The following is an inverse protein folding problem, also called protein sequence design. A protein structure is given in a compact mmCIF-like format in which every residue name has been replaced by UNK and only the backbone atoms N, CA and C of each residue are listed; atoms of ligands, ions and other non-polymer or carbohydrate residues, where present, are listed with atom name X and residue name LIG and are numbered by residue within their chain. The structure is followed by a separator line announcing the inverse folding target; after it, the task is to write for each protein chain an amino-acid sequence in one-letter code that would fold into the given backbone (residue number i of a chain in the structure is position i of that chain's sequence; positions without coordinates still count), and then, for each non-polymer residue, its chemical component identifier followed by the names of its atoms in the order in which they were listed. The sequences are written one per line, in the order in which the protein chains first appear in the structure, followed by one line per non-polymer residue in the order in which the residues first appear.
data_IF_032637871669
#
_entry.id   IF_032637871669
#
_cell.length_a   1.000
_cell.length_b   1.000
_cell.length_c   1.000
_cell.angle_alpha   90.00
_cell.angle_beta   90.00
_cell.angle_gamma   90.00
#
_symmetry.space_group_name_H-M   'P 1'
#
loop_
_entity.id
_entity.type
_entity.pdbx_description
1 polymer ?
#
# COMPACT_ATOMS: atom_id res chain seq x y z
N UNK A 1 -51.80 1.56 -46.04
CA UNK A 1 -52.15 0.29 -44.68
C UNK A 1 -51.28 0.65 -43.52
N UNK A 2 -52.04 0.70 -42.32
CA UNK A 2 -51.77 0.71 -41.12
C UNK A 2 -51.65 -0.66 -40.62
N UNK A 3 -50.50 -1.33 -40.07
CA UNK A 3 -50.27 -2.73 -39.09
C UNK A 3 -51.01 -2.40 -38.09
N UNK A 4 -52.53 -2.31 -38.02
CA UNK A 4 -53.16 -2.36 -36.59
C UNK A 4 -54.35 -2.43 -36.57
N UNK A 5 -55.03 -3.80 -36.35
CA UNK A 5 -56.24 -4.35 -35.89
C UNK A 5 -56.97 -3.53 -35.14
N UNK A 6 -57.55 -2.05 -35.46
CA UNK A 6 -58.59 -1.53 -34.59
C UNK A 6 -59.11 -0.56 -35.82
N UNK A 7 -60.63 -0.43 -35.08
CA UNK A 7 -61.41 0.58 -36.09
C UNK A 7 -60.87 1.63 -35.68
N UNK A 8 -59.86 2.39 -35.07
CA UNK A 8 -59.70 3.56 -35.20
C UNK A 8 -57.99 3.88 -35.40
N UNK A 9 -57.52 3.12 -36.23
CA UNK A 9 -56.60 3.03 -36.88
C UNK A 9 -56.54 3.77 -38.16
N UNK A 10 -56.06 5.22 -37.59
CA UNK A 10 -55.99 6.07 -38.61
C UNK A 10 -54.97 6.28 -39.75
N UNK A 11 -55.43 5.57 -40.95
CA UNK A 11 -53.83 5.77 -42.06
C UNK A 11 -53.96 6.74 -42.25
N UNK A 12 -52.71 7.12 -42.08
CA UNK A 12 -51.93 8.44 -42.61
C UNK A 12 -52.11 9.02 -44.11
N UNK A 13 -52.51 9.75 -44.44
CA UNK A 13 -53.94 10.15 -45.42
C UNK A 13 -51.90 10.72 -46.99
N UNK A 14 -52.88 10.33 -47.79
CA UNK A 14 -52.81 10.59 -49.00
C UNK A 14 -50.98 10.59 -49.90
N UNK A 15 -50.03 10.12 -48.95
CA UNK A 15 -48.67 9.48 -49.07
C UNK A 15 -48.37 8.12 -48.30
N UNK A 16 -48.11 7.26 -49.21
CA UNK A 16 -48.08 5.86 -48.56
C UNK A 16 -46.94 5.52 -49.45
N UNK A 17 -45.79 4.85 -49.11
CA UNK A 17 -44.59 4.23 -49.73
C UNK A 17 -45.15 2.74 -50.09
N UNK A 18 -44.27 2.33 -51.84
CA UNK A 18 -44.94 1.80 -52.00
C UNK A 18 -44.92 0.14 -51.92
N UNK A 19 -45.55 -1.06 -51.07
CA UNK A 19 -45.05 -1.91 -51.09
C UNK A 19 -44.94 -2.94 -52.21
N UNK A 20 -43.63 -2.87 -52.56
CA UNK A 20 -43.47 -3.99 -53.58
C UNK A 20 -43.50 -5.60 -53.34
N UNK A 21 -44.79 -6.19 -53.24
CA UNK A 21 -44.65 -7.10 -53.27
C UNK A 21 -44.51 -7.71 -54.46
N UNK A 22 -43.34 -9.38 -54.11
CA UNK A 22 -42.82 -9.90 -54.50
C UNK A 22 -43.15 -11.51 -54.38
N UNK A 23 -43.56 -12.01 -55.72
CA UNK A 23 -43.94 -13.43 -56.02
C UNK A 23 -42.66 -14.46 -55.37
N UNK A 24 -42.79 -15.85 -55.12
CA UNK A 24 -41.84 -16.53 -54.93
C UNK A 24 -40.91 -16.87 -55.70
N UNK A 25 -40.83 -16.24 -56.72
CA UNK A 25 -39.45 -15.94 -57.57
C UNK A 25 -39.02 -14.86 -57.63
N UNK A 26 -39.34 -13.30 -56.63
CA UNK A 26 -38.75 -12.36 -56.83
C UNK A 26 -39.20 -11.91 -57.73
N UNK A 27 -39.93 -12.28 -58.67
CA UNK A 27 -40.98 -10.89 -59.31
C UNK A 27 -42.00 -10.02 -59.15
N UNK A 28 -41.54 -8.65 -59.03
CA UNK A 28 -42.94 -7.55 -58.55
C UNK A 28 -43.98 -8.18 -59.47
N UNK A 29 -45.47 -8.18 -58.27
CA UNK A 29 -46.32 -8.57 -58.68
C UNK A 29 -47.35 -6.89 -59.25
N UNK A 30 -47.75 -7.14 -60.81
CA UNK A 30 -48.04 -5.73 -61.30
C UNK A 30 -49.60 -5.58 -60.49
N UNK A 31 -49.94 -4.61 -59.72
CA UNK A 31 -51.27 -4.17 -59.74
C UNK A 31 -51.69 -4.65 -58.35
N UNK A 32 -50.88 -4.96 -57.12
CA UNK A 32 -50.92 -5.03 -55.81
C UNK A 32 -50.22 -3.81 -54.87
N UNK A 33 -50.62 -2.57 -55.52
CA UNK A 33 -50.02 -1.61 -54.71
C UNK A 33 -50.47 -0.11 -55.40
N UNK A 34 -51.87 -0.07 -56.29
CA UNK A 34 -52.60 0.79 -56.26
C UNK A 34 -53.19 1.56 -55.26
N UNK A 35 -52.98 3.03 -54.56
CA UNK A 35 -54.01 3.89 -54.05
C UNK A 35 -55.32 3.79 -54.41
N UNK A 36 -56.71 4.06 -54.86
CA UNK A 36 -58.00 3.97 -55.08
C UNK A 36 -58.09 4.55 -55.89
N UNK A 37 -57.68 6.23 -55.13
CA UNK A 37 -58.02 7.39 -55.94
C UNK A 37 -57.00 8.06 -56.64
N UNK A 38 -55.83 7.17 -57.66
CA UNK A 38 -54.77 7.86 -58.01
C UNK A 38 -55.08 8.41 -59.69
N UNK A 39 -56.30 8.47 -59.57
CA UNK A 39 -57.21 9.00 -61.11
C UNK A 39 -58.07 10.19 -60.78
N UNK A 40 -57.28 11.72 -60.20
CA UNK A 40 -57.61 12.59 -61.34
C UNK A 40 -56.70 13.56 -60.93
N UNK A 41 -56.51 14.55 -61.88
CA UNK A 41 -55.65 15.85 -61.83
C UNK A 41 -55.08 16.31 -61.37
N UNK A 42 -53.60 16.76 -60.81
CA UNK A 42 -53.47 17.63 -60.69
C UNK A 42 -51.61 17.78 -60.83
N UNK A 43 -51.13 18.56 -61.50
CA UNK A 43 -50.04 18.97 -61.75
C UNK A 43 -48.68 18.97 -61.18
N UNK A 44 -48.28 17.92 -60.63
CA UNK A 44 -46.32 17.61 -60.10
C UNK A 44 -45.91 16.52 -60.96
N UNK A 45 -45.01 16.87 -61.55
CA UNK A 45 -43.88 16.15 -62.38
C UNK A 45 -43.51 14.65 -61.56
N UNK A 46 -43.83 14.08 -62.70
CA UNK A 46 -43.25 12.37 -61.95
C UNK A 46 -41.74 12.45 -61.61
N UNK A 47 -41.36 12.86 -60.80
CA UNK A 47 -39.74 12.45 -60.03
C UNK A 47 -39.30 11.50 -60.00
N UNK A 48 -38.59 11.02 -61.27
CA UNK A 48 -37.81 9.81 -61.92
C UNK A 48 -36.50 9.24 -60.71
N UNK A 49 -36.13 10.31 -59.89
CA UNK A 49 -34.94 9.88 -58.90
C UNK A 49 -35.95 10.83 -57.63
N UNK A 50 -35.77 9.66 -56.50
CA UNK A 50 -36.08 9.79 -55.63
C UNK A 50 -35.96 8.26 -54.53
N UNK A 51 -36.77 7.41 -55.10
CA UNK A 51 -36.54 5.86 -55.19
C UNK A 51 -34.79 6.05 -56.30
N UNK A 52 -34.05 6.30 -56.09
CA UNK A 52 -32.72 5.72 -56.65
C UNK A 52 -32.34 5.11 -57.01
N UNK A 53 -32.93 4.47 -58.60
CA UNK A 53 -32.49 3.75 -59.57
C UNK A 53 -31.20 4.61 -60.69
N UNK A 54 -30.09 4.52 -59.93
CA UNK A 54 -28.77 5.37 -61.19
C UNK A 54 -29.08 4.30 -62.56
N UNK A 55 -29.18 5.49 -63.82
CA UNK A 55 -29.35 5.53 -64.76
C UNK A 55 -28.10 4.10 -65.07
N UNK A 56 -28.36 2.91 -65.74
CA UNK A 56 -27.55 1.92 -66.17
C UNK A 56 -27.42 0.80 -65.08
N UNK A 57 -28.48 0.52 -64.16
CA UNK A 57 -28.34 -0.36 -62.93
C UNK A 57 -29.57 -1.86 -63.46
N UNK A 58 -29.54 -2.61 -63.54
CA UNK A 58 -30.34 -3.67 -64.25
C UNK A 58 -30.77 -4.82 -63.03
N UNK A 59 -30.83 -4.49 -61.96
CA UNK A 59 -31.38 -4.90 -60.53
C UNK A 59 -32.14 -4.18 -59.44
N UNK A 60 -33.01 -4.57 -59.45
CA UNK A 60 -34.13 -3.85 -58.55
C UNK A 60 -34.39 -4.03 -56.92
N UNK A 61 -33.95 -3.31 -56.44
CA UNK A 61 -33.91 -3.29 -54.82
C UNK A 61 -34.98 -4.33 -54.33
N UNK A 62 -33.76 -5.51 -53.26
CA UNK A 62 -34.47 -6.87 -52.73
C UNK A 62 -34.91 -6.36 -50.92
N UNK A 63 -35.68 -4.95 -50.76
CA UNK A 63 -36.29 -4.68 -49.68
C UNK A 63 -37.72 -4.08 -49.44
N UNK A 64 -37.89 -4.23 -48.20
CA UNK A 64 -39.18 -3.63 -48.20
C UNK A 64 -39.29 -2.07 -47.58
N UNK A 65 -39.59 -0.76 -47.60
CA UNK A 65 -39.97 0.16 -47.61
C UNK A 65 -41.32 0.63 -47.72
N UNK A 66 -41.56 1.18 -46.46
CA UNK A 66 -43.28 1.25 -46.23
C UNK A 66 -43.18 3.48 -45.44
N UNK A 67 -44.08 3.64 -45.40
CA UNK A 67 -44.48 4.84 -45.23
C UNK A 67 -43.33 6.31 -45.63
N UNK A 68 -43.56 7.59 -45.78
CA UNK A 68 -43.27 8.32 -45.99
C UNK A 68 -41.95 8.65 -46.20
N UNK A 69 -41.01 9.02 -47.69
CA UNK A 69 -39.60 9.27 -47.53
C UNK A 69 -38.86 8.19 -47.27
N UNK A 70 -39.64 6.64 -46.71
CA UNK A 70 -38.29 6.09 -46.47
C UNK A 70 -37.91 5.21 -47.88
N UNK A 71 -36.71 4.65 -47.58
CA UNK A 71 -35.71 4.24 -48.63
C UNK A 71 -34.90 3.04 -48.33
N UNK A 72 -34.80 1.79 -48.77
CA UNK A 72 -34.24 0.55 -48.93
C UNK A 72 -33.17 0.77 -50.21
N UNK A 73 -32.08 0.51 -49.71
CA UNK A 73 -31.12 0.67 -50.70
C UNK A 73 -30.84 -0.79 -51.54
N UNK A 74 -29.86 -1.08 -52.01
CA UNK A 74 -29.41 -2.67 -53.50
C UNK A 74 -29.26 -3.70 -52.61
N UNK A 75 -28.88 -3.70 -51.79
CA UNK A 75 -28.56 -4.97 -51.15
C UNK A 75 -29.73 -5.94 -50.43
N UNK A 76 -30.76 -4.86 -49.81
CA UNK A 76 -31.80 -5.33 -49.17
C UNK A 76 -32.23 -4.02 -47.96
N UNK A 77 -32.95 -5.13 -47.07
CA UNK A 77 -33.66 -4.84 -46.03
C UNK A 77 -34.83 -4.04 -45.81
N UNK A 78 -35.16 -3.35 -44.70
CA UNK A 78 -36.58 -2.81 -44.17
C UNK A 78 -36.55 -1.60 -43.85
N UNK A 79 -37.26 -0.60 -44.25
CA UNK A 79 -37.27 0.85 -43.98
C UNK A 79 -38.80 1.35 -43.58
N UNK A 80 -39.49 1.50 -42.43
CA UNK A 80 -40.63 1.59 -41.71
C UNK A 80 -41.04 2.53 -41.13
N UNK A 81 -41.96 3.54 -41.66
CA UNK A 81 -42.12 4.93 -41.16
C UNK A 81 -41.96 6.58 -41.41
N UNK A 82 -41.13 7.19 -41.22
CA UNK A 82 -41.03 8.45 -42.24
C UNK A 82 -39.34 8.61 -42.14
N UNK A 83 -38.96 8.70 -43.06
CA UNK A 83 -37.79 9.26 -43.72
C UNK A 83 -36.89 8.34 -43.07
N UNK A 84 -36.69 7.00 -42.81
CA UNK A 84 -36.20 5.93 -41.98
C UNK A 84 -34.91 5.61 -44.01
N UNK A 85 -33.65 5.29 -43.56
CA UNK A 85 -33.07 4.77 -44.68
C UNK A 85 -32.26 3.62 -43.95
N UNK A 86 -32.24 2.03 -45.06
CA UNK A 86 -31.84 1.18 -45.04
C UNK A 86 -30.98 0.41 -46.01
N UNK A 87 -29.79 0.57 -45.74
CA UNK A 87 -28.70 -0.31 -46.41
C UNK A 87 -28.39 0.29 -47.93
N UNK A 88 -28.56 2.05 -47.85
CA UNK A 88 -28.03 3.07 -49.02
C UNK A 88 -26.79 2.90 -49.09
N UNK A 89 -26.03 2.84 -48.33
CA UNK A 89 -24.38 3.09 -48.53
C UNK A 89 -24.02 1.83 -49.66
N UNK A 90 -23.40 2.61 -50.30
CA UNK A 90 -22.39 1.74 -51.33
C UNK A 90 -21.06 0.87 -50.08
N UNK A 91 -20.59 0.03 -50.34
CA UNK A 91 -19.64 -0.72 -49.42
C UNK A 91 -18.26 -0.32 -50.78
N UNK A 92 -16.81 -0.14 -50.52
CA UNK A 92 -16.20 0.43 -50.87
C UNK A 92 -15.56 -0.93 -51.46
N UNK A 93 -15.64 -2.14 -51.00
CA UNK A 93 -15.32 -3.16 -51.40
C UNK A 93 -15.88 -4.14 -52.25
N UNK A 94 -16.94 -3.50 -53.02
CA UNK A 94 -17.76 -3.69 -53.79
C UNK A 94 -18.78 -4.81 -53.35
N UNK A 95 -18.50 -5.70 -52.09
CA UNK A 95 -19.68 -6.88 -51.81
C UNK A 95 -20.76 -6.59 -50.66
N UNK A 96 -21.82 -6.25 -51.43
CA UNK A 96 -22.89 -6.04 -51.22
C UNK A 96 -23.71 -7.07 -50.00
N UNK A 97 -23.89 -6.33 -48.70
CA UNK A 97 -24.69 -7.58 -47.91
C UNK A 97 -25.84 -6.35 -46.83
N UNK A 98 -26.77 -6.40 -47.70
CA UNK A 98 -27.57 -5.13 -46.82
C UNK A 98 -28.92 -6.09 -46.18
N UNK A 99 -29.10 -6.73 -44.98
CA UNK A 99 -30.32 -6.77 -44.60
C UNK A 99 -30.25 -5.74 -43.41
N UNK A 100 -29.98 -4.95 -43.10
CA UNK A 100 -30.26 -3.88 -42.35
C UNK A 100 -31.84 -3.30 -42.07
N UNK A 101 -31.94 -2.80 -40.80
CA UNK A 101 -33.38 -2.76 -40.41
C UNK A 101 -33.27 -1.35 -40.06
N UNK A 102 -34.32 -0.38 -40.16
CA UNK A 102 -34.16 0.89 -39.53
C UNK A 102 -35.77 1.38 -39.59
N UNK A 103 -36.59 1.93 -38.02
CA UNK A 103 -37.83 1.65 -38.11
C UNK A 103 -37.65 2.92 -37.50
N UNK A 104 -39.21 3.58 -37.56
CA UNK A 104 -39.41 5.18 -36.54
C UNK A 104 -39.46 6.11 -37.70
N UNK A 105 -38.09 6.70 -37.01
CA UNK A 105 -38.40 8.19 -37.83
C UNK A 105 -37.01 8.81 -38.31
N UNK A 106 -36.55 9.47 -39.01
CA UNK A 106 -35.08 9.44 -39.53
C UNK A 106 -34.28 8.91 -38.79
N UNK A 107 -34.16 7.59 -39.16
CA UNK A 107 -33.58 6.54 -39.18
C UNK A 107 -32.27 6.02 -39.84
N UNK A 108 -31.17 6.19 -40.01
CA UNK A 108 -30.08 5.53 -40.92
C UNK A 108 -29.55 4.31 -40.36
N UNK A 109 -29.94 3.08 -40.83
CA UNK A 109 -29.04 1.62 -40.83
C UNK A 109 -28.12 1.44 -42.26
N UNK A 110 -27.05 1.76 -42.07
CA UNK A 110 -26.29 1.85 -43.55
C UNK A 110 -24.67 1.09 -43.37
N UNK A 111 -24.68 0.25 -42.30
CA UNK A 111 -24.00 -1.08 -42.24
C UNK A 111 -24.63 -2.15 -42.36
N UNK A 112 -23.89 -3.55 -43.21
CA UNK A 112 -24.24 -4.44 -43.49
C UNK A 112 -24.73 -5.23 -42.22
N UNK A 113 -25.94 -6.01 -42.49
CA UNK A 113 -26.98 -6.28 -41.28
C UNK A 113 -27.01 -5.46 -40.06
N UNK A 114 -27.28 -3.87 -40.08
CA UNK A 114 -27.31 -2.93 -39.17
C UNK A 114 -28.90 -2.82 -38.91
N UNK A 115 -29.21 -2.34 -37.50
CA UNK A 115 -30.66 -2.29 -36.79
C UNK A 115 -30.20 -0.44 -35.93
N UNK A 116 -31.52 0.34 -36.65
CA UNK A 116 -31.18 1.52 -36.12
C UNK A 116 -33.37 1.99 -35.82
N UNK A 117 -33.52 1.96 -34.44
CA UNK A 117 -34.69 2.11 -34.26
C UNK A 117 -35.47 3.15 -33.41
N UNK A 118 -36.30 3.70 -33.80
CA UNK A 118 -36.77 5.31 -32.89
C UNK A 118 -36.91 6.33 -33.36
N UNK A 119 -35.90 7.31 -33.22
CA UNK A 119 -35.95 8.27 -34.01
C UNK A 119 -34.38 8.99 -33.97
N UNK A 120 -34.29 9.16 -35.36
CA UNK A 120 -32.67 9.84 -35.56
C UNK A 120 -31.42 9.37 -35.42
N UNK A 121 -31.34 7.92 -35.15
CA UNK A 121 -30.05 7.15 -35.15
C UNK A 121 -29.54 6.81 -36.36
N UNK A 122 -28.30 6.66 -35.96
CA UNK A 122 -27.35 6.17 -37.15
C UNK A 122 -26.58 4.81 -36.87
N UNK A 123 -26.45 3.86 -37.75
CA UNK A 123 -25.80 2.83 -37.29
C UNK A 123 -24.94 2.61 -38.55
N UNK A 124 -23.89 2.90 -38.68
CA UNK A 124 -22.66 2.67 -39.71
C UNK A 124 -22.21 1.10 -39.71
N UNK A 125 -21.65 0.76 -37.97
CA UNK A 125 -20.28 -0.84 -38.12
C UNK A 125 -21.76 -1.23 -38.70
N UNK A 126 -20.65 -2.56 -39.54
CA UNK A 126 -21.08 -3.89 -39.81
C UNK A 126 -22.06 -4.05 -38.74
N UNK A 127 -22.97 -5.16 -38.63
CA UNK A 127 -23.43 -5.51 -37.26
C UNK A 127 -24.32 -4.98 -36.40
N UNK A 128 -24.33 -3.58 -36.23
CA UNK A 128 -24.13 -2.79 -35.67
C UNK A 128 -25.95 -2.52 -35.05
N UNK A 129 -25.85 -2.19 -33.48
CA UNK A 129 -27.77 -1.38 -33.26
C UNK A 129 -27.49 -0.54 -32.81
N UNK A 130 -28.19 0.57 -33.07
CA UNK A 130 -29.10 1.62 -32.51
C UNK A 130 -30.16 1.87 -32.41
N UNK A 131 -30.15 1.98 -30.88
CA UNK A 131 -32.36 2.03 -30.18
C UNK A 131 -32.06 3.03 -29.27
N UNK A 132 -33.18 3.64 -29.64
CA UNK A 132 -33.95 4.95 -28.67
C UNK A 132 -34.18 6.28 -29.88
N UNK A 133 -33.21 7.54 -29.15
CA UNK A 133 -33.51 8.59 -29.91
C UNK A 133 -31.85 8.86 -30.10
N UNK A 134 -31.60 9.61 -31.52
CA UNK A 134 -30.31 10.40 -31.67
C UNK A 134 -28.97 9.52 -31.30
N UNK A 135 -28.86 8.35 -31.32
CA UNK A 135 -27.50 7.29 -30.80
C UNK A 135 -26.89 7.35 -32.20
N UNK A 136 -25.34 6.78 -32.07
CA UNK A 136 -24.32 6.66 -33.38
C UNK A 136 -24.15 5.37 -32.98
N UNK A 137 -23.90 4.80 -33.70
CA UNK A 137 -23.28 2.93 -33.52
C UNK A 137 -22.13 3.28 -34.88
N UNK A 138 -20.82 3.73 -34.64
CA UNK A 138 -19.79 3.53 -35.62
C UNK A 138 -19.41 1.92 -36.27
N UNK A 139 -18.90 1.40 -34.68
CA UNK A 139 -18.24 0.54 -34.59
C UNK A 139 -18.74 -0.73 -35.16
N UNK A 140 -18.09 -1.94 -36.48
CA UNK A 140 -18.42 -3.41 -36.31
C UNK A 140 -18.89 -3.79 -35.29
N UNK A 141 -19.90 -4.53 -35.08
CA UNK A 141 -20.39 -5.04 -33.86
C UNK A 141 -21.25 -4.26 -32.95
N UNK A 142 -21.36 -3.26 -32.63
CA UNK A 142 -21.06 -1.89 -31.68
C UNK A 142 -22.69 -1.86 -31.28
N UNK A 143 -23.05 -1.43 -30.17
CA UNK A 143 -24.55 -1.36 -30.00
C UNK A 143 -24.52 0.22 -29.09
N UNK A 144 -25.43 0.99 -29.61
CA UNK A 144 -26.00 1.88 -28.63
C UNK A 144 -27.08 1.97 -28.26
N UNK A 145 -27.48 1.80 -27.15
CA UNK A 145 -28.98 1.69 -26.42
C UNK A 145 -29.39 3.32 -25.69
N UNK A 146 -30.50 4.02 -26.11
CA UNK A 146 -31.29 4.65 -24.65
C UNK A 146 -30.93 6.34 -25.69
N UNK A 147 -30.70 7.38 -24.95
CA UNK A 147 -30.08 8.77 -26.16
C UNK A 147 -29.09 9.46 -25.95
N UNK A 148 -28.82 9.80 -27.35
CA UNK A 148 -27.32 10.47 -27.77
C UNK A 148 -26.24 9.62 -27.24
N UNK A 149 -26.56 8.12 -27.44
CA UNK A 149 -25.50 7.35 -26.82
C UNK A 149 -24.13 7.14 -28.17
N UNK A 150 -23.21 6.80 -27.81
CA UNK A 150 -22.33 6.86 -28.59
C UNK A 150 -21.29 5.40 -28.76
N UNK A 151 -21.61 4.52 -29.66
CA UNK A 151 -21.13 3.03 -29.50
C UNK A 151 -19.71 3.37 -31.03
N UNK A 152 -18.34 3.93 -30.87
CA UNK A 152 -17.27 4.29 -31.39
C UNK A 152 -16.64 3.05 -32.04
N UNK A 153 -16.35 2.77 -31.14
CA UNK A 153 -14.94 1.19 -30.91
C UNK A 153 -15.37 -0.02 -31.50
N UNK A 154 -15.27 -0.40 -32.26
CA UNK A 154 -15.61 -2.18 -32.83
C UNK A 154 -15.71 -2.58 -31.75
N UNK A 155 -17.21 -3.78 -31.81
CA UNK A 155 -16.98 -4.29 -30.36
C UNK A 155 -17.83 -3.94 -29.11
N UNK A 156 -17.90 -2.49 -29.06
CA UNK A 156 -17.93 -1.33 -28.58
C UNK A 156 -19.74 -1.33 -27.83
N UNK A 157 -20.16 -0.94 -26.57
CA UNK A 157 -21.24 -1.30 -26.05
C UNK A 157 -21.63 0.48 -25.19
N UNK A 158 -22.79 0.85 -25.50
CA UNK A 158 -23.10 2.08 -25.22
C UNK A 158 -24.58 2.23 -24.35
N UNK A 159 -24.61 2.54 -23.38
CA UNK A 159 -26.58 2.21 -22.44
C UNK A 159 -26.47 3.30 -22.04
N UNK A 160 -27.57 4.22 -22.46
CA UNK A 160 -27.83 5.75 -21.00
C UNK A 160 -28.47 6.66 -21.96
N UNK A 161 -27.92 7.74 -21.48
CA UNK A 161 -28.00 8.94 -21.86
C UNK A 161 -26.68 9.35 -21.85
N UNK A 162 -26.07 10.04 -23.18
CA UNK A 162 -24.96 10.44 -23.44
C UNK A 162 -23.90 9.26 -23.03
N UNK A 163 -24.03 7.55 -23.02
CA UNK A 163 -23.02 6.79 -22.89
C UNK A 163 -22.02 6.83 -23.62
N UNK A 164 -20.78 6.80 -23.62
CA UNK A 164 -19.83 6.89 -24.91
C UNK A 164 -19.05 6.22 -24.64
N UNK A 165 -19.13 5.27 -25.33
CA UNK A 165 -17.84 3.61 -25.71
C UNK A 165 -16.86 3.98 -27.02
N UNK A 166 -15.94 5.01 -26.37
CA UNK A 166 -14.96 5.29 -27.52
C UNK A 166 -13.21 3.79 -27.91
N UNK A 167 -13.08 3.45 -26.89
CA UNK A 167 -11.96 2.64 -26.89
C UNK A 167 -12.79 0.96 -27.93
N UNK A 168 -12.24 0.45 -28.85
CA UNK A 168 -12.27 -1.01 -29.12
C UNK A 168 -12.82 -1.62 -27.88
N UNK A 169 -13.59 -2.75 -27.83
CA UNK A 169 -14.16 -3.81 -27.39
C UNK A 169 -14.74 -2.68 -25.69
N UNK A 170 -14.65 -1.49 -25.86
CA UNK A 170 -15.14 -0.56 -24.74
C UNK A 170 -16.46 -0.62 -24.45
N UNK A 171 -16.94 -0.80 -22.36
CA UNK A 171 -18.50 -0.47 -22.50
C UNK A 171 -18.37 0.37 -21.65
N UNK A 172 -20.07 0.81 -22.06
CA UNK A 172 -19.82 2.37 -21.17
C UNK A 172 -21.61 2.74 -20.63
N UNK A 173 -22.11 2.38 -19.43
CA UNK A 173 -23.27 1.98 -18.89
C UNK A 173 -23.90 3.09 -17.79
N UNK A 174 -24.90 3.84 -18.58
CA UNK A 174 -24.72 5.06 -17.42
C UNK A 174 -25.29 6.27 -18.06
N UNK A 175 -26.11 6.73 -17.51
CA UNK A 175 -25.81 8.61 -17.90
C UNK A 175 -24.41 9.48 -18.03
N UNK A 176 -24.01 9.46 -19.00
CA UNK A 176 -22.72 10.39 -18.80
C UNK A 176 -21.17 9.10 -18.70
N UNK A 177 -21.86 8.20 -18.96
CA UNK A 177 -20.29 6.98 -18.51
C UNK A 177 -19.64 7.19 -19.64
N UNK A 178 -18.20 7.05 -19.61
CA UNK A 178 -17.32 7.46 -20.57
C UNK A 178 -16.30 6.20 -20.76
N UNK A 179 -15.77 5.60 -21.29
CA UNK A 179 -14.95 4.10 -22.15
C UNK A 179 -14.48 4.29 -22.99
N UNK A 180 -12.69 4.80 -22.66
CA UNK A 180 -11.82 5.70 -23.62
C UNK A 180 -12.09 6.69 -23.85
N UNK A 181 -10.97 7.54 -24.00
CA UNK A 181 -11.00 9.24 -24.81
C UNK A 181 -11.53 8.82 -26.30
N UNK A 182 -12.17 10.46 -26.42
CA UNK A 182 -12.47 10.65 -27.51
C UNK A 182 -11.45 11.24 -28.49
N UNK A 183 -10.90 9.89 -29.62
CA UNK A 183 -10.07 10.59 -30.62
C UNK A 183 -10.30 11.55 -31.24
N UNK A 184 -9.25 12.13 -32.10
CA UNK A 184 -9.13 13.88 -32.45
C UNK A 184 -10.47 13.95 -33.54
N UNK A 185 -10.78 12.32 -34.06
CA UNK A 185 -11.85 12.33 -35.48
C UNK A 185 -12.97 12.15 -35.15
N UNK A 186 -13.07 11.33 -33.74
CA UNK A 186 -14.36 11.03 -32.71
C UNK A 186 -14.28 9.25 -33.78
N UNK A 187 -13.21 8.87 -34.55
CA UNK A 187 -12.88 7.58 -34.75
C UNK A 187 -13.08 6.10 -33.92
N UNK A 188 -12.29 6.74 -32.36
CA UNK A 188 -11.56 5.59 -31.68
C UNK A 188 -9.54 5.22 -31.84
N UNK A 189 -9.81 5.78 -32.80
CA UNK A 189 -8.30 5.44 -33.10
C UNK A 189 -6.69 5.84 -32.46
N UNK A 190 -7.33 6.79 -31.07
CA UNK A 190 -6.43 7.47 -30.15
C UNK A 190 -7.19 6.39 -28.99
N UNK A 191 -8.13 5.67 -28.83
CA UNK A 191 -8.88 5.75 -27.50
C UNK A 191 -8.26 4.24 -26.95
N UNK A 192 -7.70 4.29 -26.06
CA UNK A 192 -7.54 3.26 -25.33
C UNK A 192 -8.13 1.64 -25.04
N UNK A 193 -8.23 0.68 -25.77
CA UNK A 193 -8.91 -0.48 -25.63
C UNK A 193 -9.66 -1.44 -24.62
N UNK A 194 -10.49 -1.97 -24.57
CA UNK A 194 -11.15 -2.67 -23.07
C UNK A 194 -11.40 -1.92 -21.85
N UNK A 195 -11.87 -0.72 -22.20
CA UNK A 195 -12.11 0.02 -21.27
C UNK A 195 -13.58 -0.47 -20.51
N UNK A 196 -14.02 -0.58 -19.60
CA UNK A 196 -15.44 -0.43 -18.91
C UNK A 196 -15.61 0.42 -17.58
N UNK A 197 -16.86 0.88 -18.09
CA UNK A 197 -17.31 2.50 -17.28
C UNK A 197 -18.99 2.38 -16.90
N UNK A 198 -18.87 1.90 -16.08
CA UNK A 198 -20.50 2.11 -15.23
C UNK A 198 -21.01 2.20 -14.22
N UNK A 199 -21.63 3.31 -14.57
CA UNK A 199 -21.83 4.28 -13.56
C UNK A 199 -22.37 5.99 -14.05
N UNK A 200 -23.24 6.41 -13.07
CA UNK A 200 -23.38 8.20 -13.60
C UNK A 200 -22.23 8.42 -13.41
N UNK A 201 -21.80 9.47 -14.68
CA UNK A 201 -20.76 10.21 -14.60
C UNK A 201 -19.46 9.15 -14.33
N UNK A 202 -19.57 7.90 -15.00
CA UNK A 202 -18.13 7.10 -14.66
C UNK A 202 -17.38 7.10 -15.73
N UNK A 203 -15.92 7.09 -15.34
CA UNK A 203 -14.90 7.45 -16.81
C UNK A 203 -13.97 6.69 -16.65
N UNK A 204 -13.99 5.37 -17.23
CA UNK A 204 -12.82 4.71 -17.74
C UNK A 204 -11.65 5.38 -18.92
N UNK A 205 -10.13 5.46 -18.80
CA UNK A 205 -9.75 6.05 -20.56
C UNK A 205 -8.89 5.43 -20.60
N UNK A 206 -7.75 4.90 -19.32
CA UNK A 206 -6.60 4.32 -19.63
C UNK A 206 -6.05 2.97 -20.45
N UNK A 207 -6.94 1.95 -21.02
CA UNK A 207 -7.03 0.88 -21.57
C UNK A 207 -6.38 -0.01 -20.31
N UNK A 208 -7.46 -0.92 -20.63
CA UNK A 208 -7.85 -1.97 -20.03
C UNK A 208 -8.18 -1.63 -18.47
N UNK A 209 -8.95 -0.06 -18.26
CA UNK A 209 -9.49 0.81 -17.20
C UNK A 209 -10.59 0.17 -16.91
N UNK A 210 -10.91 0.05 -15.54
CA UNK A 210 -12.41 -0.44 -15.22
C UNK A 210 -12.80 0.54 -14.05
N UNK A 211 -13.83 1.58 -14.35
CA UNK A 211 -14.84 2.46 -12.80
C UNK A 211 -15.65 1.82 -13.32
N UNK A 212 -16.04 1.20 -11.97
CA UNK A 212 -17.48 0.81 -11.38
C UNK A 212 -18.02 1.38 -10.39
N UNK A 213 -18.94 2.82 -10.66
CA UNK A 213 -20.01 3.30 -9.62
C UNK A 213 -20.32 4.66 -9.84
N UNK A 214 -21.11 5.56 -9.51
CA UNK A 214 -21.31 7.14 -9.86
C UNK A 214 -20.22 7.54 -9.76
N UNK A 215 -19.35 8.34 -10.35
CA UNK A 215 -18.56 9.33 -10.90
C UNK A 215 -17.44 8.35 -10.16
N UNK A 216 -17.21 7.18 -10.40
CA UNK A 216 -16.09 6.25 -10.55
C UNK A 216 -15.02 6.89 -11.66
N UNK A 217 -13.41 6.54 -11.42
CA UNK A 217 -12.69 7.26 -12.55
C UNK A 217 -11.19 6.55 -12.55
N UNK A 218 -10.98 5.92 -13.80
CA UNK A 218 -10.01 4.65 -14.13
C UNK A 218 -8.96 5.49 -15.18
N UNK A 219 -8.10 6.27 -14.68
CA UNK A 219 -7.63 7.42 -15.63
C UNK A 219 -6.10 7.13 -15.93
N UNK A 220 -5.47 5.62 -16.02
CA UNK A 220 -4.29 5.32 -16.63
C UNK A 220 -4.71 3.57 -16.63
N UNK A 221 -3.49 2.67 -17.54
CA UNK A 221 -3.79 1.61 -17.93
C UNK A 221 -3.96 0.77 -16.49
N UNK A 222 -4.51 -0.16 -17.15
CA UNK A 222 -5.08 -1.20 -16.13
C UNK A 222 -5.39 -0.23 -14.67
N UNK A 223 -5.75 0.61 -14.49
CA UNK A 223 -6.27 1.44 -13.22
C UNK A 223 -7.72 0.82 -12.44
N UNK A 224 -7.99 0.64 -11.77
CA UNK A 224 -9.78 -0.09 -11.60
C UNK A 224 -10.04 1.14 -10.48
N UNK A 225 -11.05 1.22 -10.25
CA UNK A 225 -12.27 2.10 -9.46
C UNK A 225 -13.62 1.81 -9.32
N UNK A 226 -13.73 1.10 -7.95
CA UNK A 226 -14.29 0.69 -7.46
C UNK A 226 -15.42 1.09 -6.49
N UNK A 227 -16.24 1.81 -6.50
CA UNK A 227 -17.31 2.46 -5.57
C UNK A 227 -17.72 4.05 -6.25
N UNK A 228 -18.85 4.32 -5.51
CA UNK A 228 -19.14 6.21 -5.71
C UNK A 228 -18.00 7.02 -5.59
N UNK A 229 -17.76 7.76 -7.02
CA UNK A 229 -16.49 8.54 -6.49
C UNK A 229 -14.93 7.98 -6.07
N UNK A 230 -14.55 6.79 -6.33
CA UNK A 230 -13.52 6.13 -6.19
C UNK A 230 -12.61 6.38 -7.69
N UNK A 231 -11.72 6.55 -7.32
CA UNK A 231 -10.38 7.47 -8.40
C UNK A 231 -9.08 6.05 -8.26
N UNK A 232 -9.03 5.87 -9.50
CA UNK A 232 -7.20 5.46 -9.31
C UNK A 232 -6.79 5.97 -10.94
N UNK A 233 -6.09 6.85 -10.53
CA UNK A 233 -5.53 7.90 -11.81
C UNK A 233 -3.77 7.37 -11.87
N UNK A 234 -3.37 6.01 -11.86
CA UNK A 234 -2.07 5.80 -11.43
C UNK A 234 -2.18 4.46 -12.45
N UNK A 235 -1.17 4.30 -13.48
CA UNK A 235 -1.24 2.77 -13.88
C UNK A 235 -0.83 1.52 -12.83
N UNK A 236 -2.13 0.61 -13.24
CA UNK A 236 -2.58 -0.80 -12.45
C UNK A 236 -2.68 -0.42 -11.15
N UNK A 237 -2.98 1.05 -10.49
CA UNK A 237 -3.61 1.53 -9.31
C UNK A 237 -4.83 1.18 -9.23
N UNK A 238 -5.19 0.65 -7.96
CA UNK A 238 -6.45 0.04 -7.89
C UNK A 238 -7.45 0.92 -6.14
N UNK A 239 -8.30 1.51 -6.51
CA UNK A 239 -9.19 2.42 -5.99
C UNK A 239 -10.32 1.30 -5.28
N UNK A 240 -10.69 1.08 -3.81
CA UNK A 240 -12.10 0.02 -3.79
C UNK A 240 -12.99 0.58 -2.32
N UNK A 241 -13.88 0.84 -2.70
CA UNK A 241 -14.76 1.71 -1.92
C UNK A 241 -15.39 3.09 -2.14
N UNK A 242 -15.89 3.69 -1.91
CA UNK A 242 -17.24 5.32 -2.01
C UNK A 242 -16.08 6.20 -1.29
N UNK A 243 -15.65 6.82 -2.57
CA UNK A 243 -14.60 8.49 -1.81
C UNK A 243 -13.09 7.33 -1.67
N UNK A 244 -12.45 6.04 -2.14
CA UNK A 244 -11.59 5.79 -2.55
C UNK A 244 -10.20 6.38 -3.50
N UNK A 245 -8.92 6.63 -2.90
CA UNK A 245 -8.15 7.24 -3.46
C UNK A 245 -7.00 6.36 -3.77
N UNK A 246 -6.67 6.71 -5.29
CA UNK A 246 -5.68 5.89 -5.52
C UNK A 246 -4.23 6.46 -6.06
N UNK A 247 -3.83 7.48 -5.37
CA UNK A 247 -3.00 8.74 -6.11
C UNK A 247 -1.28 8.69 -5.91
N UNK A 248 -1.21 8.22 -5.35
CA UNK A 248 0.24 7.68 -4.73
C UNK A 248 1.13 7.36 -5.76
N UNK A 249 1.13 6.76 -7.07
CA UNK A 249 1.64 6.42 -8.34
C UNK A 249 2.54 5.35 -7.93
N UNK A 250 3.61 5.41 -8.88
CA UNK A 250 4.52 4.11 -8.99
C UNK A 250 5.33 4.03 -7.55
N UNK A 251 5.57 3.28 -6.71
CA UNK A 251 6.00 3.35 -5.59
C UNK A 251 7.60 2.80 -5.83
N UNK A 252 8.38 3.82 -6.14
CA UNK A 252 9.76 3.54 -6.03
C UNK A 252 10.46 3.92 -4.96
N UNK A 253 10.90 3.27 -3.91
CA UNK A 253 11.58 3.70 -2.39
C UNK A 253 11.86 2.33 -1.83
N UNK A 254 12.58 2.71 -0.65
CA UNK A 254 12.80 0.81 -0.03
C UNK A 254 11.87 1.09 1.16
N UNK A 255 11.52 0.14 1.36
CA UNK A 255 10.93 -0.22 3.20
C UNK A 255 11.23 0.39 4.36
N UNK A 256 10.88 0.47 4.66
CA UNK A 256 11.40 1.68 5.95
C UNK A 256 12.31 0.55 7.04
N UNK A 257 11.44 -0.68 7.41
CA UNK A 257 11.88 -1.29 8.51
C UNK A 257 12.71 -2.66 7.76
N UNK A 258 12.72 -3.22 6.51
CA UNK A 258 13.69 -4.04 5.78
C UNK A 258 14.84 -3.76 5.10
N UNK A 259 14.43 -2.66 4.25
CA UNK A 259 15.61 -1.94 3.36
C UNK A 259 15.57 -1.98 1.85
N UNK A 260 14.20 -3.44 1.83
CA UNK A 260 13.64 -3.86 0.56
C UNK A 260 13.48 -2.86 -0.60
N UNK A 261 14.19 -2.96 -2.04
CA UNK A 261 14.25 -1.65 -2.38
C UNK A 261 12.49 -2.02 -3.08
N UNK A 262 11.44 -1.32 -2.86
CA UNK A 262 10.48 -1.01 -4.37
C UNK A 262 10.42 -0.89 -5.31
N UNK A 263 10.12 -1.78 -6.37
CA UNK A 263 10.13 -1.71 -7.79
C UNK A 263 9.18 -0.61 -8.40
N UNK A 264 9.89 0.23 -9.42
CA UNK A 264 8.67 0.86 -10.32
C UNK A 264 8.20 0.35 -11.05
N UNK A 265 6.93 0.01 -10.85
CA UNK A 265 6.14 -1.04 -11.01
C UNK A 265 4.43 -1.50 -9.48
N UNK A 266 5.46 -1.42 -8.63
CA UNK A 266 4.10 -1.47 -7.37
C UNK A 266 3.41 -0.36 -7.27
N UNK A 267 2.07 -0.57 -8.11
CA UNK A 267 1.23 -0.25 -8.17
C UNK A 267 0.25 -0.26 -6.37
N UNK A 268 -0.53 1.43 -6.08
CA UNK A 268 -1.45 1.43 -4.86
C UNK A 268 -2.66 0.46 -5.31
N UNK A 269 -3.19 -0.34 -3.65
CA UNK A 269 -4.37 -0.88 -3.56
C UNK A 269 -4.70 0.28 -2.44
N UNK A 270 -6.03 0.55 -2.40
CA UNK A 270 -6.26 1.71 -1.60
C UNK A 270 -7.78 1.60 -1.22
N UNK A 271 -7.91 1.11 0.04
CA UNK A 271 -9.35 0.67 0.43
C UNK A 271 -9.84 2.15 1.30
N UNK A 272 -9.47 3.20 0.92
CA UNK A 272 -10.05 4.42 1.51
C UNK A 272 -9.18 5.57 1.11
N UNK A 273 -9.15 7.04 1.55
CA UNK A 273 -8.38 7.71 1.38
C UNK A 273 -8.02 8.37 2.33
N UNK A 274 -6.82 9.39 2.55
CA UNK A 274 -6.29 10.06 3.82
C UNK A 274 -7.23 10.96 4.44
N UNK A 275 -7.03 10.30 5.84
CA UNK A 275 -8.30 10.84 7.12
C UNK A 275 -9.89 10.10 6.79
N UNK A 276 -9.80 9.23 6.16
CA UNK A 276 -10.81 8.19 5.73
C UNK A 276 -10.50 7.23 4.78
N UNK A 277 -9.87 6.26 5.96
CA UNK A 277 -8.95 5.07 5.81
C UNK A 277 -10.13 3.93 6.70
N UNK A 278 -9.89 2.51 6.00
CA UNK A 278 -11.11 1.23 6.29
C UNK A 278 -9.84 0.57 7.23
N UNK A 279 -10.89 0.00 8.31
CA UNK A 279 -10.36 -1.36 8.65
C UNK A 279 -10.60 -2.20 8.01
N UNK A 280 -9.18 -3.26 7.46
CA UNK A 280 -9.40 -4.39 6.59
C UNK A 280 -9.19 -5.32 7.57
N UNK A 281 -10.77 -6.54 7.26
CA UNK A 281 -11.07 -7.46 8.37
C UNK A 281 -10.62 -8.70 8.15
N UNK A 282 -9.72 -10.06 8.70
CA UNK A 282 -10.40 -11.28 8.42
C UNK A 282 -9.17 -11.67 7.78
N UNK A 283 -8.21 -10.70 7.53
CA UNK A 283 -6.95 -11.45 7.22
C UNK A 283 -6.34 -12.11 7.98
N UNK A 284 -6.28 -13.43 7.32
CA UNK A 284 -5.10 -14.51 7.62
C UNK A 284 -4.11 -14.36 8.44
N UNK A 285 -2.83 -15.28 8.89
CA UNK A 285 -1.77 -15.00 9.05
C UNK A 285 -0.67 -14.82 8.26
N UNK A 286 0.00 -13.83 7.66
CA UNK A 286 1.24 -13.97 6.94
C UNK A 286 1.89 -15.03 7.08
N UNK A 287 2.55 -15.78 5.91
CA UNK A 287 3.33 -17.20 5.72
C UNK A 287 4.73 -16.84 4.91
N UNK A 288 4.61 -15.65 4.03
CA UNK A 288 5.73 -14.98 3.24
C UNK A 288 5.22 -13.44 3.28
N UNK A 289 6.75 -13.57 2.66
CA UNK A 289 7.42 -11.95 2.76
C UNK A 289 6.51 -10.69 2.63
N UNK A 290 5.86 -10.81 1.25
CA UNK A 290 4.72 -10.09 0.73
C UNK A 290 3.41 -10.32 1.25
N UNK A 291 2.93 -11.17 2.63
CA UNK A 291 1.68 -11.35 2.93
C UNK A 291 1.15 -10.36 3.91
N UNK A 292 -0.14 -9.76 3.87
CA UNK A 292 -0.45 -8.85 4.87
C UNK A 292 -0.32 -9.62 6.36
N UNK A 293 0.49 -8.85 7.52
CA UNK A 293 0.16 -9.26 8.78
C UNK A 293 -1.02 -8.80 9.36
N UNK A 294 -1.32 -9.43 10.67
CA UNK A 294 -2.61 -9.42 11.32
C UNK A 294 -2.26 -9.03 12.50
N UNK A 295 -2.78 -8.73 12.86
CA UNK A 295 -2.73 -8.18 15.02
C UNK A 295 -2.16 -8.93 15.62
N UNK A 296 -2.76 -10.31 15.54
CA UNK A 296 -2.38 -11.53 15.72
C UNK A 296 -0.75 -11.77 16.15
N UNK A 297 -0.36 -11.92 14.46
CA UNK A 297 0.75 -11.83 14.55
C UNK A 297 1.78 -10.76 15.08
N UNK A 298 1.46 -9.53 14.90
CA UNK A 298 2.22 -8.12 15.59
C UNK A 298 2.11 -8.35 17.24
N UNK A 299 1.13 -8.70 17.80
CA UNK A 299 0.99 -9.38 19.09
C UNK A 299 2.23 -9.82 19.87
N UNK A 300 2.20 -11.77 19.05
CA UNK A 300 3.23 -12.23 19.30
C UNK A 300 4.89 -12.06 19.21
N UNK A 301 5.07 -11.01 18.22
CA UNK A 301 6.76 -10.21 18.39
C UNK A 301 6.26 -9.61 19.55
N UNK A 302 5.25 -9.00 20.19
CA UNK A 302 5.55 -8.01 21.52
C UNK A 302 6.13 -9.63 22.61
N UNK A 303 5.00 -9.89 22.53
CA UNK A 303 4.87 -11.59 24.08
C UNK A 303 6.43 -11.96 24.13
N UNK A 304 7.17 -12.31 22.57
CA UNK A 304 8.25 -12.96 22.19
C UNK A 304 9.23 -11.72 22.43
N UNK A 305 9.10 -10.56 22.20
CA UNK A 305 10.51 -9.66 23.17
C UNK A 305 10.82 -9.40 24.22
N UNK A 306 8.84 -9.20 24.74
CA UNK A 306 9.14 -8.80 26.42
C UNK A 306 9.44 -9.95 27.32
N UNK A 307 8.88 -11.26 26.86
CA UNK A 307 9.85 -12.73 27.09
C UNK A 307 11.07 -12.83 26.98
N UNK A 308 11.63 -12.20 25.79
CA UNK A 308 13.38 -12.27 25.73
C UNK A 308 14.02 -10.87 26.85
N UNK A 309 13.03 -10.15 27.19
CA UNK A 309 14.03 -9.28 28.35
C UNK A 309 13.23 -9.11 29.42
N UNK A 310 12.81 -10.30 30.25
CA UNK A 310 12.28 -10.17 31.19
C UNK A 310 11.11 -9.76 32.08
N UNK A 311 10.77 -8.66 30.32
CA UNK A 311 9.69 -7.68 30.95
C UNK A 311 8.06 -8.37 30.32
N UNK A 312 6.76 -7.62 30.16
CA UNK A 312 5.70 -8.04 30.33
C UNK A 312 5.25 -6.90 28.78
N UNK A 313 4.28 -7.51 28.09
CA UNK A 313 3.29 -7.18 27.22
C UNK A 313 2.14 -6.73 27.12
N UNK A 314 1.85 -5.93 26.93
CA UNK A 314 0.05 -5.41 27.09
C UNK A 314 -0.59 -5.49 25.71
N UNK A 315 -1.09 -6.52 25.13
CA UNK A 315 -1.64 -7.13 23.96
C UNK A 315 -3.06 -5.68 23.94
N UNK A 316 -3.04 -5.19 24.51
CA UNK A 316 -4.49 -4.18 24.79
C UNK A 316 -4.21 -3.11 24.51
N UNK A 317 -2.79 -2.08 25.11
CA UNK A 317 -2.62 -1.16 24.62
C UNK A 317 -1.03 -0.93 23.53
N UNK A 318 -0.38 -1.92 23.74
CA UNK A 318 0.62 -2.12 22.95
C UNK A 318 2.23 -2.08 23.84
N UNK A 319 1.48 -1.51 25.26
CA UNK A 319 2.89 -1.13 26.12
C UNK A 319 3.74 -2.32 26.66
N UNK A 320 4.87 -2.02 26.41
CA UNK A 320 5.89 -2.98 27.29
C UNK A 320 6.33 -2.38 28.76
N UNK A 321 6.09 -3.57 29.89
CA UNK A 321 6.47 -3.42 31.05
C UNK A 321 8.07 -4.24 31.35
N UNK A 322 8.63 -3.13 31.97
CA UNK A 322 9.87 -2.86 32.70
C UNK A 322 10.21 -4.17 32.95
N UNK A 323 11.66 -5.10 32.90
CA UNK A 323 12.10 -6.19 33.84
C UNK A 323 12.17 -5.83 35.09
N UNK A 324 12.06 -6.73 36.03
CA UNK A 324 12.19 -6.57 37.81
C UNK A 324 13.73 -7.25 37.50
N UNK A 325 14.75 -6.65 38.57
CA UNK A 325 15.73 -7.22 38.85
C UNK A 325 15.90 -7.94 40.27
N UNK A 326 16.18 -8.93 40.34
CA UNK A 326 16.33 -9.82 41.71
C UNK A 326 17.76 -9.83 42.28
N UNK A 327 17.89 -9.56 43.14
CA UNK A 327 19.04 -9.50 43.97
C UNK A 327 18.79 -9.96 45.92
N UNK A 328 19.56 -10.78 46.37
CA UNK A 328 18.78 -11.26 48.21
C UNK A 328 17.56 -11.08 48.30
N UNK A 329 16.89 -12.02 47.13
CA UNK A 329 14.94 -12.12 47.25
C UNK A 329 14.31 -10.42 47.08
N UNK A 330 15.26 -9.34 47.06
CA UNK A 330 14.47 -8.32 46.82
C UNK A 330 14.21 -7.64 45.39
N UNK A 331 13.62 -7.59 45.09
CA UNK A 331 12.98 -6.87 43.17
C UNK A 331 13.78 -5.18 43.37
N UNK A 332 14.41 -4.85 41.91
CA UNK A 332 14.69 -3.87 41.89
C UNK A 332 14.23 -3.52 40.19
N UNK A 333 14.20 -2.26 40.31
CA UNK A 333 12.94 -1.43 39.19
C UNK A 333 14.46 -1.46 38.08
N UNK A 334 15.21 -1.01 38.12
CA UNK A 334 16.46 -1.00 37.40
C UNK A 334 18.00 -1.94 37.42
N UNK A 335 18.51 -2.41 36.55
CA UNK A 335 20.08 -3.20 36.54
C UNK A 335 21.03 -2.18 37.23
N UNK A 336 20.65 -1.44 36.85
CA UNK A 336 21.63 -0.48 37.88
C UNK A 336 21.70 -0.21 39.80
N UNK A 337 20.59 -0.96 39.88
CA UNK A 337 19.95 -0.85 41.47
C UNK A 337 20.19 -1.80 41.89
N UNK A 338 20.19 -3.10 41.27
CA UNK A 338 20.10 -4.58 41.51
C UNK A 338 22.32 -4.61 41.49
N UNK A 339 23.05 -3.86 41.10
CA UNK A 339 24.33 -3.69 40.82
C UNK A 339 24.99 -2.86 41.95
N UNK A 340 23.93 -1.37 42.65
CA UNK A 340 24.39 -0.77 43.41
C UNK A 340 24.01 -2.11 45.07
N UNK A 341 22.66 -2.62 44.74
CA UNK A 341 22.77 -3.79 45.93
C UNK A 341 24.07 -4.52 46.20
N UNK A 342 24.02 -5.33 45.16
CA UNK A 342 25.19 -6.25 45.25
C UNK A 342 26.90 -5.77 45.85
N UNK A 343 26.65 -4.39 44.99
CA UNK A 343 28.31 -3.66 45.69
C UNK A 343 28.27 -3.54 46.99
N UNK A 344 26.69 -2.96 47.43
CA UNK A 344 26.75 -2.52 48.73
C UNK A 344 26.58 -3.99 49.96
N UNK A 345 26.40 -4.78 49.50
CA UNK A 345 26.27 -6.50 50.34
C UNK A 345 27.64 -7.44 49.75
N UNK A 346 28.38 -7.46 48.78
CA UNK A 346 29.32 -8.18 48.44
C UNK A 346 30.25 -7.82 49.50
N UNK A 347 31.11 -8.78 50.07
CA UNK A 347 32.48 -8.53 50.61
C UNK A 347 33.60 -8.29 49.64
N UNK A 348 34.08 -6.77 49.87
CA UNK A 348 35.38 -6.57 48.87
C UNK A 348 36.50 -6.91 49.68
N UNK A 349 37.27 -7.02 48.31
CA UNK A 349 39.30 -6.93 49.02
C UNK A 349 39.51 -5.75 49.16
N UNK A 350 40.45 -5.22 49.96
CA UNK A 350 41.17 -4.15 50.02
C UNK A 350 41.65 -3.66 48.59
N UNK A 351 41.98 -2.22 48.59
CA UNK A 351 42.49 -1.79 47.78
C UNK A 351 42.99 -0.65 48.19
N UNK A 352 44.41 -0.78 47.26
CA UNK A 352 45.82 0.42 47.71
C UNK A 352 45.11 1.67 46.97
N UNK A 353 45.60 3.33 47.03
CA UNK A 353 45.45 4.17 46.31
C UNK A 353 45.50 4.22 44.79
N UNK A 354 45.88 3.16 44.38
CA UNK A 354 45.98 2.87 43.18
C UNK A 354 44.52 2.16 42.34
N UNK A 355 43.92 1.45 43.26
CA UNK A 355 42.84 0.56 42.95
C UNK A 355 43.00 -1.17 42.93
N UNK A 356 44.63 -1.49 43.46
CA UNK A 356 45.35 -2.48 43.10
C UNK A 356 44.84 -3.28 44.39
N UNK A 357 44.41 -4.85 43.71
CA UNK A 357 43.70 -5.26 45.00
C UNK A 357 45.15 -5.83 46.08
N UNK A 358 44.44 -5.41 47.24
CA UNK A 358 45.53 -5.80 48.70
C UNK A 358 45.15 -7.56 49.03
N UNK A 359 45.94 -8.16 49.89
CA UNK A 359 45.08 -9.38 50.52
C UNK A 359 44.34 -9.35 51.01
N UNK A 360 44.25 -8.25 51.91
CA UNK A 360 42.81 -7.75 53.19
C UNK A 360 41.65 -7.80 52.30
N UNK A 361 40.37 -8.41 53.43
CA UNK A 361 38.98 -8.05 52.95
C UNK A 361 38.52 -7.24 53.67
N UNK A 362 38.20 -6.18 53.63
CA UNK A 362 37.14 -5.13 54.59
C UNK A 362 35.92 -5.84 54.97
N UNK A 363 35.54 -6.02 55.96
CA UNK A 363 34.22 -6.69 56.21
C UNK A 363 33.81 -5.48 56.45
N UNK A 364 33.70 -4.57 56.96
CA UNK A 364 33.26 -3.43 57.52
C UNK A 364 31.89 -2.91 56.72
N UNK A 365 31.95 -2.76 55.71
CA UNK A 365 30.83 -2.82 54.59
C UNK A 365 29.60 -3.39 54.71
N UNK A 366 29.22 -4.53 55.74
CA UNK A 366 28.44 -5.29 55.90
C UNK A 366 27.40 -4.65 56.79
N UNK A 367 27.69 -3.67 57.33
CA UNK A 367 26.44 -2.70 58.49
C UNK A 367 27.02 -1.35 58.23
N UNK A 368 26.44 -0.69 59.49
CA UNK A 368 26.83 0.81 59.60
C UNK A 368 28.57 1.12 59.98
N UNK A 369 28.83 2.08 59.29
CA UNK A 369 30.44 2.26 59.16
C UNK A 369 30.84 2.81 61.00
N UNK A 370 31.64 2.09 61.41
CA UNK A 370 31.64 1.62 63.12
C UNK A 370 31.13 0.39 63.62
N UNK A 371 29.82 -0.23 62.97
CA UNK A 371 29.37 -0.85 63.58
C UNK A 371 30.32 -2.77 63.92
N UNK A 372 30.23 -3.06 65.15
CA UNK A 372 31.22 -3.88 65.03
C UNK A 372 30.73 -5.50 63.99
N UNK A 373 31.04 -6.27 63.43
CA UNK A 373 30.84 -7.00 62.57
C UNK A 373 31.14 -8.69 62.95
N UNK A 374 29.59 -9.33 63.36
CA UNK A 374 30.03 -10.59 64.54
C UNK A 374 30.27 -11.37 63.23
N UNK A 375 31.67 -12.23 63.25
CA UNK A 375 32.38 -13.40 62.89
C UNK A 375 31.81 -14.96 63.09
N UNK A 376 31.00 -15.12 63.06
CA UNK A 376 30.53 -16.81 63.65
C UNK A 376 30.53 -17.68 63.23
N UNK A 377 30.61 -18.93 63.51
CA UNK A 377 30.87 -20.58 62.97
C UNK A 377 32.30 -21.02 62.85
N UNK A 378 33.34 -19.36 63.12
CA UNK A 378 35.02 -19.52 62.98
C UNK A 378 35.38 -21.31 63.24
N UNK A 379 36.24 -22.06 63.00
CA UNK A 379 36.85 -23.18 63.18
C UNK A 379 38.05 -22.99 63.91
N UNK A 380 38.69 -24.08 64.68
CA UNK A 380 39.66 -23.47 65.00
C UNK A 380 41.23 -23.20 64.17
N UNK A 381 41.93 -22.17 64.65
CA UNK A 381 42.55 -21.45 63.88
C UNK A 381 43.87 -22.22 63.66
N UNK A 382 44.87 -22.53 62.18
CA UNK A 382 46.02 -23.58 62.51
C UNK A 382 47.19 -23.04 62.51
N UNK A 383 47.39 -21.50 62.31
CA UNK A 383 48.26 -20.94 61.91
C UNK A 383 48.34 -19.54 62.88
N UNK A 384 49.01 -19.11 63.37
CA UNK A 384 49.27 -17.36 64.54
C UNK A 384 48.76 -16.46 64.20
N UNK A 385 48.63 -16.13 62.44
CA UNK A 385 47.78 -15.22 61.92
C UNK A 385 46.26 -15.23 61.80
N UNK A 386 45.73 -16.36 62.35
CA UNK A 386 44.20 -16.95 62.05
C UNK A 386 43.73 -15.96 62.87
N UNK A 387 42.13 -16.19 62.06
CA UNK A 387 41.17 -15.43 63.64
C UNK A 387 40.82 -16.88 64.22
N UNK A 388 40.61 -16.23 65.31
CA UNK A 388 39.85 -17.30 66.51
C UNK A 388 38.53 -17.13 66.79
N UNK A 389 37.77 -18.25 67.47
CA UNK A 389 36.67 -17.97 68.00
C UNK A 389 36.89 -17.47 69.57
N UNK A 390 36.01 -17.07 69.96
CA UNK A 390 35.82 -16.82 71.38
C UNK A 390 36.60 -17.26 72.67
N UNK A 391 35.86 -18.28 72.20
CA UNK A 391 36.21 -20.27 72.97
C UNK A 391 37.41 -20.62 72.97
N UNK A 392 38.48 -20.25 72.01
CA UNK A 392 39.97 -20.13 72.01
C UNK A 392 40.82 -19.28 72.66
N UNK A 393 40.33 -18.35 72.90
CA UNK A 393 40.91 -16.70 73.72
C UNK A 393 40.84 -17.50 75.02
N UNK A 394 41.43 -18.25 75.86
CA UNK A 394 41.83 -18.41 77.35
C UNK A 394 41.73 -16.98 78.10
N UNK A 395 40.75 -16.31 78.52
CA UNK A 395 40.99 -15.10 79.10
C UNK A 395 41.87 -15.09 80.26
N UNK A 396 42.84 -14.96 80.08
CA UNK A 396 44.14 -14.82 81.25
C UNK A 396 44.50 -13.37 81.84
N UNK A 397 43.39 -13.19 82.64
CA UNK A 397 44.06 -11.58 83.49
C UNK A 397 45.38 -11.76 83.85
N UNK A 398 46.29 -10.60 83.67
CA UNK A 398 47.21 -10.67 84.33
C UNK A 398 46.91 -9.41 85.18
N UNK A 399 48.05 -9.84 86.54
CA UNK A 399 48.43 -8.60 87.64
C UNK A 399 49.70 -8.02 87.46
N UNK A 400 49.85 -7.01 87.89
CA UNK A 400 50.87 -5.99 87.76
C UNK A 400 52.67 -6.08 88.36
N UNK A 401 52.27 -7.66 89.25
CA UNK A 401 53.10 -8.19 89.22
C UNK A 401 53.66 -9.69 88.81
N UNK A 402 53.00 -10.34 88.45
CA UNK A 402 53.67 -11.44 87.67
C UNK A 402 51.92 -12.14 86.41
N UNK A 403 52.83 -12.45 85.39
CA UNK A 403 52.00 -11.80 84.23
C UNK A 403 51.36 -13.63 83.71
N UNK A 404 52.11 -14.57 84.72
CA UNK A 404 51.90 -16.13 84.13
C UNK A 404 50.87 -16.58 85.06
N UNK A 405 50.02 -15.96 85.90
CA UNK A 405 49.40 -16.76 87.12
C UNK A 405 48.03 -15.96 86.67
N UNK A 406 46.26 -16.44 87.02
CA UNK A 406 45.29 -15.77 87.36
C UNK A 406 45.04 -15.23 88.66
N UNK A 407 43.93 -14.39 88.77
CA UNK A 407 43.62 -13.88 89.96
C UNK A 407 42.16 -13.55 90.01
N UNK A 408 41.30 -14.19 90.94
CA UNK A 408 40.06 -14.26 91.23
C UNK A 408 39.47 -12.96 91.85
N UNK A 409 39.33 -11.59 91.14
CA UNK A 409 38.52 -10.54 91.90
C UNK A 409 38.33 -9.16 90.83
N UNK A 410 37.10 -8.67 90.62
CA UNK A 410 36.47 -7.85 89.88
C UNK A 410 36.53 -7.82 88.59
N UNK A 411 35.50 -7.65 87.69
CA UNK A 411 35.61 -8.00 86.43
C UNK A 411 35.94 -6.71 85.57
N UNK A 412 37.05 -6.96 84.72
CA UNK A 412 37.04 -5.61 83.75
C UNK A 412 36.52 -6.34 82.26
N UNK A 413 35.80 -5.60 81.22
CA UNK A 413 35.65 -5.49 80.06
C UNK A 413 36.40 -5.48 78.91
N UNK A 414 37.56 -5.11 79.15
CA UNK A 414 38.54 -4.77 78.28
C UNK A 414 39.34 -6.07 77.83
N UNK A 415 39.30 -6.46 76.49
CA UNK A 415 40.22 -7.96 76.51
C UNK A 415 41.76 -7.20 75.69
N UNK A 416 42.15 -7.31 76.36
CA UNK A 416 43.93 -7.17 75.94
C UNK A 416 44.41 -8.29 75.19
N UNK A 417 44.65 -8.99 73.76
CA UNK A 417 45.03 -9.63 73.28
C UNK A 417 46.98 -9.15 73.19
N UNK A 418 47.71 -9.73 73.53
CA UNK A 418 49.12 -10.19 73.68
C UNK A 418 49.88 -11.09 72.22
N UNK A 419 49.81 -10.11 71.53
CA UNK A 419 50.72 -10.48 70.31
C UNK A 419 52.30 -10.78 69.98
N UNK A 420 52.82 -11.79 70.30
CA UNK A 420 54.25 -11.83 70.35
C UNK A 420 55.25 -11.20 69.54
N UNK A 421 56.18 -9.98 69.95
CA UNK A 421 56.48 -9.68 68.92
C UNK A 421 58.32 -10.08 69.54
N UNK A 422 58.95 -10.17 68.75
CA UNK A 422 60.63 -10.57 69.06
C UNK A 422 61.67 -9.83 69.35
N UNK A 423 62.48 -10.36 70.62
CA UNK A 423 63.79 -10.01 71.17
C UNK A 423 64.35 -8.57 70.37
N UNK A 424 64.45 -8.41 71.56
CA UNK A 424 65.77 -7.09 71.27
C UNK A 424 67.06 -7.39 71.53
N UNK A 425 68.02 -6.47 71.48
CA UNK A 425 68.99 -6.33 71.46
C UNK A 425 69.91 -4.49 71.73
N UNK A 426 70.57 -4.32 72.69
CA UNK A 426 70.96 -3.16 73.81
C UNK A 426 72.58 -2.85 73.28
N UNK A 427 72.86 -1.86 73.50
CA UNK A 427 74.30 -1.44 73.55
C UNK A 427 75.00 -0.23 73.40
N UNK A 428 75.15 0.60 74.37
CA UNK A 428 75.98 1.92 74.62
C UNK A 428 76.08 2.90 73.63
N UNK A 429 76.37 4.18 74.05
CA UNK A 429 77.23 5.29 73.74
C UNK A 429 78.59 5.93 73.99
N UNK A 430 79.39 6.53 73.12
CA UNK A 430 79.95 7.78 73.67
C UNK A 430 80.76 8.46 72.59
N UNK A 431 80.77 10.05 72.95
CA UNK A 431 81.89 10.93 72.61
C UNK A 431 82.02 11.42 71.33
N UNK A 432 82.59 12.74 70.91
CA UNK A 432 82.90 13.09 69.86
C UNK A 432 83.87 14.41 70.06
N UNK A 433 85.08 14.66 69.17
CA UNK A 433 84.91 15.87 68.37
C UNK A 433 85.49 16.29 67.07
N UNK A 434 85.43 17.39 66.48
CA UNK A 434 86.23 18.04 66.08
C UNK A 434 86.76 18.04 64.25
N UNK A 435 86.61 19.10 63.64
CA UNK A 435 86.90 19.86 62.71
C UNK A 435 87.72 19.94 61.07
N UNK A 436 87.16 19.35 60.07
CA UNK A 436 87.57 20.41 58.91
C UNK A 436 88.71 20.11 58.43
N UNK A 437 89.29 19.87 56.99
CA UNK A 437 89.52 20.96 56.00
C UNK A 437 89.16 20.63 53.90
N UNK A 438 89.25 21.43 54.12
CA UNK A 438 88.38 21.10 52.26
C UNK A 438 89.80 21.56 50.82
N UNK A 439 89.34 21.88 49.52
CA UNK A 439 88.01 21.84 48.69
C UNK A 439 88.42 20.87 47.74
N UNK A 440 88.61 20.99 46.12
CA UNK A 440 89.51 22.32 45.75
C UNK A 440 87.93 22.81 44.86
N UNK A 441 88.00 23.29 43.23
CA UNK A 441 87.44 23.59 42.01
C UNK A 441 88.40 23.85 40.60
N UNK A 442 88.21 23.64 39.50
CA UNK A 442 87.63 24.64 38.82
C UNK A 442 86.57 25.29 38.08
N UNK A 443 86.03 26.37 37.48
CA UNK A 443 85.24 26.84 36.36
C UNK A 443 84.72 26.36 35.37
N UNK A 444 83.85 26.32 34.22
CA UNK A 444 83.51 28.19 33.89
C UNK A 444 81.99 28.20 32.83
N UNK A 445 81.78 29.38 32.52
CA UNK A 445 80.84 29.91 31.45
C UNK A 445 80.35 28.64 30.35
N UNK A 446 79.15 28.95 29.87
CA UNK A 446 78.23 30.41 29.61
C UNK A 446 76.97 29.74 28.59
N UNK A 447 75.73 30.66 29.10
CA UNK A 447 74.56 30.43 27.73
C UNK A 447 73.78 29.42 27.68
N UNK A 448 72.61 28.87 26.94
CA UNK A 448 71.77 30.12 26.86
C UNK A 448 71.07 29.95 25.63
N UNK A 449 69.22 29.79 26.30
CA UNK A 449 67.93 29.91 24.79
C UNK A 449 67.89 28.51 24.76
N UNK A 450 67.16 27.99 23.21
CA UNK A 450 66.14 28.76 23.38
C UNK A 450 65.28 27.66 22.96
N UNK A 451 63.91 28.18 22.77
CA UNK A 451 62.51 27.21 22.17
C UNK A 451 62.64 26.36 21.41
N UNK A 452 60.95 25.69 21.53
CA UNK A 452 60.59 25.60 20.27
C UNK A 452 60.36 24.21 19.41
N UNK A 453 59.46 23.31 19.49
CA UNK A 453 59.21 22.73 18.28
C UNK A 453 59.71 21.49 17.64
N UNK A 454 58.53 20.39 17.09
CA UNK A 454 57.34 19.80 16.66
C UNK A 454 56.97 18.22 16.38
N UNK A 455 55.89 18.01 16.23
CA UNK A 455 56.24 16.45 15.98
C UNK A 455 56.43 14.97 16.54
N UNK A 456 55.74 14.35 16.54
CA UNK A 456 54.34 14.16 16.36
C UNK A 456 54.15 12.97 14.58
N UNK A 457 53.84 11.52 15.34
CA UNK A 457 53.52 10.64 14.56
C UNK A 457 52.41 9.51 14.85
N UNK A 458 51.53 9.24 13.79
CA UNK A 458 50.47 8.47 14.37
C UNK A 458 50.44 7.33 13.99
N UNK A 459 49.70 5.99 14.50
CA UNK A 459 49.74 4.05 14.21
C UNK A 459 48.61 4.16 15.37
N UNK A 460 47.85 3.33 14.58
CA UNK A 460 46.92 2.53 15.50
C UNK A 460 46.46 1.15 14.40
N UNK A 461 46.15 -0.13 14.61
CA UNK A 461 45.99 -1.08 15.02
C UNK A 461 46.17 -1.97 13.89
N UNK A 462 46.30 -3.66 14.16
CA UNK A 462 45.18 -4.45 14.04
C UNK A 462 45.23 -5.84 15.19
N UNK A 463 44.03 -6.33 15.42
CA UNK A 463 43.22 -7.44 15.70
C UNK A 463 43.87 -8.75 15.97
N UNK A 464 42.90 -9.19 16.67
CA UNK A 464 43.36 -10.80 16.29
C UNK A 464 44.14 -11.90 17.24
N UNK A 465 43.77 -13.12 17.30
CA UNK A 465 42.44 -14.05 18.02
C UNK A 465 42.08 -15.01 19.04
N UNK A 466 40.93 -14.88 19.84
CA UNK A 466 40.12 -16.20 19.68
C UNK A 466 39.03 -16.67 19.95
#
# INVERSE_FOLDING_TARGET
MAIGSGTNAQSSSNDQGYLNFRDANGVAIPGVGSDPNAFDSMSNPVSSARNGILPGDATPPSGTAVGKQSLVGRGGGVAVGYRNSAGTFLSSDGVHYFNSTAVGSYNEADGSYSVAIGSNNKAVGRSSMALGTNNLTKGDVAVALGRQSYAIGPYSFAQGFVASAYGPDGIAIGRLSAAGEAGNDGSGTGSSASNVAIGDNSAASGGGALALGSQAKATSANAVALGSGASAANTRSVAIGAGSSALRGAISANEVFSGVALGAGNAEFSVGAAGAERQITNVAGATRATDAVNLRQLRMVGDSLAGSLGGGFDAATGAYAAPSFGYGGVPYAKATEAVQAIDTFALRYDRDGSGTRLPGIDLTRGGAVGAAVSITGLAPATVDSGAVALSQMPLRYSTAASPTTANPAVPSNDVTLVGATGAARSGCTTSRPATSPPPPRPMRSTAGSSTRRTSGCRATPPACPA
#
